data_IF_120752460014
#
_entry.id   IF_120752460014
#
_cell.length_a   1.000
_cell.length_b   1.000
_cell.length_c   1.000
_cell.angle_alpha   90.00
_cell.angle_beta   90.00
_cell.angle_gamma   90.00
#
_symmetry.space_group_name_H-M   'P 1'
#
loop_
_entity.id
_entity.type
_entity.pdbx_description
1 polymer ?
#
# COMPACT_ATOMS: atom_id res chain seq x y z
N UNK A 1 39.37 -3.25 12.81
CA UNK A 1 39.57 -3.74 14.38
C UNK A 1 40.67 -4.61 14.48
N UNK A 2 41.55 -4.79 15.15
CA UNK A 2 42.81 -5.91 15.22
C UNK A 2 41.91 -7.24 16.34
N UNK A 3 42.60 -7.80 15.63
CA UNK A 3 41.62 -9.81 16.52
C UNK A 3 40.15 -9.44 16.06
N UNK A 4 39.30 -8.71 15.25
CA UNK A 4 38.21 -8.99 14.84
C UNK A 4 37.84 -10.02 13.64
N UNK A 5 37.14 -11.10 13.98
CA UNK A 5 37.04 -12.08 12.84
C UNK A 5 36.21 -11.58 11.67
N UNK A 6 37.25 -11.42 10.34
CA UNK A 6 36.74 -11.31 9.42
C UNK A 6 34.74 -10.86 9.11
N UNK A 7 34.56 -12.34 9.05
CA UNK A 7 32.80 -12.08 9.37
C UNK A 7 31.81 -11.26 9.93
N UNK A 8 32.46 -10.86 11.49
CA UNK A 8 32.18 -9.71 11.71
C UNK A 8 32.31 -8.13 10.57
N UNK A 9 33.67 -8.07 10.50
CA UNK A 9 33.62 -7.16 9.68
C UNK A 9 32.78 -7.16 8.33
N UNK A 10 32.54 -8.17 7.63
CA UNK A 10 31.71 -8.42 6.52
C UNK A 10 30.36 -8.15 6.81
N UNK A 11 29.86 -8.76 8.12
CA UNK A 11 28.42 -8.50 8.12
C UNK A 11 27.91 -7.03 8.59
N UNK A 12 29.27 -6.16 8.89
CA UNK A 12 28.70 -4.66 8.95
C UNK A 12 28.79 -3.85 7.88
N UNK A 13 29.50 -4.43 7.14
CA UNK A 13 29.60 -3.68 5.57
C UNK A 13 28.28 -3.39 4.41
N UNK A 14 27.30 -3.87 5.67
CA UNK A 14 25.43 -3.36 4.77
C UNK A 14 25.29 -4.67 3.77
N UNK A 15 24.45 -4.04 3.22
CA UNK A 15 23.10 -4.98 2.36
C UNK A 15 23.95 -5.83 1.14
N UNK A 16 23.85 -7.07 1.23
CA UNK A 16 24.51 -7.71 0.31
C UNK A 16 23.64 -8.14 -1.18
N UNK A 17 23.63 -7.84 -2.40
CA UNK A 17 22.99 -7.82 -3.92
C UNK A 17 23.88 -9.13 -4.57
N UNK A 18 23.12 -10.22 -4.66
CA UNK A 18 24.24 -11.57 -5.29
C UNK A 18 22.75 -11.57 -6.71
N UNK A 19 24.18 -11.21 -7.92
CA UNK A 19 23.30 -11.52 -9.35
C UNK A 19 24.17 -13.26 -9.69
N UNK A 20 23.29 -13.82 -10.13
CA UNK A 20 23.98 -15.62 -11.20
C UNK A 20 24.44 -15.01 -12.28
N UNK A 21 25.84 -15.37 -12.36
CA UNK A 21 26.36 -15.50 -13.50
C UNK A 21 25.86 -16.60 -14.42
N UNK A 22 26.63 -16.62 -15.84
CA UNK A 22 26.44 -17.41 -16.50
C UNK A 22 27.08 -18.63 -16.48
N UNK A 23 28.26 -19.15 -15.15
CA UNK A 23 28.53 -20.18 -15.09
C UNK A 23 27.82 -21.36 -13.74
N UNK A 24 26.24 -20.20 -13.64
CA UNK A 24 25.80 -20.85 -12.44
C UNK A 24 26.14 -20.20 -11.25
N UNK A 25 26.99 -19.68 -10.57
CA UNK A 25 27.80 -18.91 -9.32
C UNK A 25 26.79 -17.97 -8.96
N UNK A 26 26.83 -17.86 -8.13
CA UNK A 26 26.48 -15.63 -7.23
C UNK A 26 27.83 -15.50 -7.15
N UNK A 27 27.76 -13.82 -7.47
CA UNK A 27 28.32 -13.05 -7.03
C UNK A 27 27.84 -12.10 -6.83
N UNK A 28 28.35 -11.19 -5.17
CA UNK A 28 28.36 -10.20 -4.54
C UNK A 28 28.45 -8.73 -5.66
N UNK A 29 27.40 -8.04 -5.64
CA UNK A 29 27.58 -6.60 -6.46
C UNK A 29 26.92 -5.39 -5.71
N UNK A 30 26.61 -5.53 -4.81
CA UNK A 30 26.61 -4.65 -4.28
C UNK A 30 27.55 -3.72 -3.71
N UNK A 31 27.23 -2.17 -3.97
CA UNK A 31 28.39 -1.00 -3.87
C UNK A 31 30.02 -1.20 -4.66
N UNK A 32 29.62 -2.20 -6.00
CA UNK A 32 30.98 -2.48 -6.73
C UNK A 32 30.77 -0.69 -7.41
N UNK A 33 32.07 -0.10 -7.81
CA UNK A 33 32.21 1.23 -8.28
C UNK A 33 31.32 1.93 -9.72
N UNK A 34 31.05 2.44 -10.40
CA UNK A 34 30.33 3.08 -11.44
C UNK A 34 30.57 2.15 -12.40
N UNK A 35 29.58 1.48 -13.25
CA UNK A 35 28.22 1.53 -12.95
C UNK A 35 27.25 1.32 -12.03
N UNK A 36 28.18 0.57 -11.17
CA UNK A 36 27.06 -0.55 -10.48
C UNK A 36 26.25 -0.02 -9.57
N UNK A 37 25.35 -1.31 -9.05
CA UNK A 37 24.06 -1.26 -7.99
C UNK A 37 24.33 -0.41 -6.94
N UNK A 38 24.05 0.44 -6.17
CA UNK A 38 24.43 1.22 -4.87
C UNK A 38 23.65 1.19 -4.01
N UNK A 39 23.11 -0.87 -3.67
CA UNK A 39 22.09 -1.22 -2.80
C UNK A 39 22.88 -1.12 -1.21
N UNK A 40 24.50 -1.15 -1.35
CA UNK A 40 24.65 -1.31 -0.08
C UNK A 40 24.42 -0.56 0.64
N UNK A 41 24.50 0.47 0.99
CA UNK A 41 23.96 1.53 1.82
C UNK A 41 22.18 1.83 2.17
N UNK A 42 21.70 0.11 2.94
CA UNK A 42 20.29 0.59 3.01
C UNK A 42 20.32 0.98 4.77
N UNK A 43 21.49 0.96 5.25
CA UNK A 43 21.50 0.94 6.89
C UNK A 43 20.78 -0.65 7.23
N UNK A 44 20.14 -0.55 8.17
CA UNK A 44 19.31 -1.73 8.79
C UNK A 44 17.98 -2.00 8.67
N UNK A 45 17.76 -3.16 7.75
CA UNK A 45 16.22 -2.81 7.16
C UNK A 45 15.90 -4.40 8.01
N UNK A 46 14.42 -4.51 8.11
CA UNK A 46 13.59 -5.52 8.45
C UNK A 46 13.43 -5.97 6.90
N UNK A 47 13.33 -5.95 5.89
CA UNK A 47 13.22 -6.85 4.84
C UNK A 47 12.69 -5.80 3.69
N UNK A 48 13.32 -6.78 2.26
CA UNK A 48 12.85 -5.88 0.80
C UNK A 48 11.96 -6.90 -0.05
N UNK A 49 11.63 -6.13 -1.04
CA UNK A 49 11.16 -6.92 -2.05
C UNK A 49 11.21 -6.53 -3.32
N UNK A 50 11.48 -7.45 -4.00
CA UNK A 50 11.64 -7.10 -6.08
C UNK A 50 9.98 -7.22 -6.35
N UNK A 51 10.10 -5.99 -7.50
CA UNK A 51 8.38 -5.60 -7.65
C UNK A 51 8.97 -4.49 -9.15
N UNK A 52 7.93 -4.72 -10.13
CA UNK A 52 8.24 -3.74 -11.12
C UNK A 52 6.87 -2.83 -11.13
N UNK A 53 7.75 -1.78 -10.48
CA UNK A 53 6.33 -0.59 -10.10
C UNK A 53 6.20 0.55 -11.04
N UNK A 54 7.59 0.44 -12.43
CA UNK A 54 7.35 1.14 -13.59
C UNK A 54 6.46 0.61 -14.69
N UNK A 55 6.31 -0.83 -14.46
CA UNK A 55 5.60 -1.40 -15.45
C UNK A 55 6.72 -1.63 -17.00
N UNK A 56 7.91 -1.18 -16.53
CA UNK A 56 9.51 -1.31 -17.57
C UNK A 56 10.00 -2.79 -18.18
N UNK A 57 9.28 -4.08 -17.29
CA UNK A 57 9.86 -5.52 -17.00
C UNK A 57 10.72 -6.02 -16.34
N UNK A 58 11.56 -4.37 -15.57
CA UNK A 58 12.49 -4.66 -15.07
C UNK A 58 12.36 -4.82 -13.34
N UNK A 59 12.39 -6.06 -12.15
CA UNK A 59 12.23 -5.88 -11.12
C UNK A 59 12.83 -4.75 -10.40
N UNK A 60 12.39 -3.49 -10.01
CA UNK A 60 12.84 -2.25 -8.60
C UNK A 60 13.16 -3.08 -7.65
N UNK A 61 13.43 -2.42 -6.22
CA UNK A 61 13.58 -3.09 -5.38
C UNK A 61 13.16 -2.39 -3.96
N UNK A 62 12.32 -2.47 -3.21
CA UNK A 62 11.96 -1.76 -2.59
C UNK A 62 12.38 -2.51 -0.87
N UNK A 63 13.06 -1.53 -0.36
CA UNK A 63 13.39 -1.98 1.29
C UNK A 63 13.29 -1.09 2.40
N UNK A 64 12.32 -1.96 3.15
CA UNK A 64 11.91 -1.32 4.63
C UNK A 64 13.20 -1.15 5.61
N UNK A 65 13.08 0.49 6.34
CA UNK A 65 13.95 -0.09 7.20
C UNK A 65 13.16 0.41 8.56
N UNK A 66 13.88 0.00 9.37
CA UNK A 66 12.60 0.46 11.34
C UNK A 66 13.65 -0.18 12.64
N UNK A 67 15.00 0.03 11.94
CA UNK A 67 15.92 -0.26 13.11
C UNK A 67 17.73 0.52 13.15
N UNK A 68 18.09 0.60 14.03
CA UNK A 68 19.49 1.97 14.23
C UNK A 68 20.37 1.26 13.41
N UNK A 69 21.18 2.32 12.35
CA UNK A 69 21.95 2.65 11.68
C UNK A 69 22.37 4.15 12.11
N UNK A 70 23.91 3.83 12.45
CA UNK A 70 24.91 5.24 12.90
C UNK A 70 24.54 6.41 12.16
N UNK A 71 24.37 7.76 12.49
CA UNK A 71 24.49 8.62 11.04
C UNK A 71 25.51 9.03 10.58
N UNK A 72 25.51 8.69 8.67
CA UNK A 72 26.60 9.09 8.33
C UNK A 72 27.94 10.16 8.84
N UNK A 73 27.56 10.65 9.20
CA UNK A 73 28.70 11.78 9.75
C UNK A 73 29.59 11.10 10.80
N UNK A 74 28.97 9.69 11.97
CA UNK A 74 29.61 9.26 12.99
C UNK A 74 29.51 7.73 12.51
N UNK A 75 29.84 7.56 11.54
CA UNK A 75 29.62 5.93 10.61
C UNK A 75 31.06 6.07 9.73
N UNK A 76 32.04 5.23 10.50
CA UNK A 76 33.30 5.21 10.30
C UNK A 76 34.04 3.73 9.24
N UNK A 77 32.60 3.97 8.22
CA UNK A 77 32.71 3.42 6.98
C UNK A 77 31.94 1.99 7.35
N UNK A 78 32.31 1.31 8.58
CA UNK A 78 31.75 0.80 9.34
C UNK A 78 30.40 0.95 9.77
N UNK A 79 29.05 0.14 9.83
CA UNK A 79 28.16 0.67 10.67
C UNK A 79 28.37 -0.21 12.83
N UNK A 80 29.42 0.69 12.53
CA UNK A 80 30.02 0.25 14.21
C UNK A 80 29.00 0.37 15.71
N UNK A 81 27.72 1.11 15.37
CA UNK A 81 26.54 1.28 15.83
C UNK A 81 25.26 0.63 15.75
N UNK A 82 25.35 -0.65 14.83
CA UNK A 82 23.95 -1.29 13.87
C UNK A 82 23.66 -2.25 15.34
N UNK A 83 22.61 -2.97 15.28
CA UNK A 83 22.08 -3.72 16.50
C UNK A 83 22.92 -4.90 16.29
N UNK A 84 23.74 -5.57 15.21
CA UNK A 84 24.88 -6.54 14.86
C UNK A 84 25.97 -5.69 16.04
N UNK A 85 26.48 -5.24 15.70
CA UNK A 85 27.82 -4.37 17.01
C UNK A 85 27.31 -4.46 18.23
N UNK A 86 25.98 -4.02 18.41
CA UNK A 86 25.66 -3.60 19.45
C UNK A 86 25.07 -4.85 20.74
N UNK A 87 24.50 -6.08 20.06
CA UNK A 87 24.23 -7.15 20.45
C UNK A 87 25.18 -8.18 20.45
N UNK A 88 25.60 -8.69 19.09
CA UNK A 88 26.58 -9.69 19.10
C UNK A 88 27.54 -9.80 19.20
N UNK A 89 28.51 -8.41 18.40
CA UNK A 89 29.70 -8.16 18.26
C UNK A 89 30.35 -7.98 19.81
N UNK A 90 29.59 -6.26 20.18
CA UNK A 90 29.75 -5.95 22.03
C UNK A 90 29.69 -6.96 22.89
N UNK A 91 28.91 -8.41 23.00
CA UNK A 91 28.74 -9.27 23.67
C UNK A 91 29.72 -10.39 23.64
N UNK A 92 30.75 -10.17 22.97
CA UNK A 92 31.26 -11.50 22.52
C UNK A 92 32.55 -11.19 23.36
N UNK A 93 32.96 -12.60 24.25
CA UNK A 93 33.97 -12.65 25.31
C UNK A 93 35.08 -12.43 25.00
N UNK A 94 35.43 -12.61 23.39
CA UNK A 94 36.69 -13.13 22.90
C UNK A 94 37.58 -11.86 22.44
N UNK A 95 36.63 -10.71 22.37
CA UNK A 95 36.77 -9.13 22.09
C UNK A 95 37.80 -8.79 23.04
N UNK A 96 38.99 -8.20 22.84
CA UNK A 96 40.33 -7.81 23.59
C UNK A 96 39.59 -6.50 24.29
N UNK A 97 39.11 -5.42 23.92
CA UNK A 97 38.41 -3.86 24.66
C UNK A 97 37.63 -4.11 25.51
N UNK A 98 37.41 -4.20 26.89
CA UNK A 98 36.91 -4.02 27.66
C UNK A 98 35.99 -3.01 27.94
N UNK A 99 36.54 -1.42 27.64
CA UNK A 99 36.16 -0.18 27.54
C UNK A 99 34.90 -0.17 26.46
N UNK A 100 35.31 -0.39 25.39
CA UNK A 100 34.04 -0.74 24.27
C UNK A 100 32.64 -1.54 24.83
N UNK A 101 32.91 -2.42 25.80
CA UNK A 101 31.62 -3.53 26.32
C UNK A 101 30.86 -2.60 27.32
N UNK A 102 31.35 -1.93 27.97
CA UNK A 102 30.94 -1.14 29.39
C UNK A 102 31.56 0.33 29.52
N UNK A 103 30.64 1.06 28.54
CA UNK A 103 31.19 2.65 28.74
C UNK A 103 30.16 3.12 29.84
N UNK A 104 30.38 3.51 30.86
CA UNK A 104 29.60 4.30 31.83
C UNK A 104 27.89 4.57 31.46
N UNK A 105 28.26 6.08 30.12
CA UNK A 105 27.56 6.71 29.37
C UNK A 105 25.89 5.55 28.65
N UNK A 106 26.19 4.23 28.63
CA UNK A 106 25.18 3.99 28.20
C UNK A 106 24.83 2.28 29.00
N UNK A 107 23.94 2.80 30.37
CA UNK A 107 23.39 1.69 31.30
C UNK A 107 22.60 1.14 30.93
N UNK A 108 22.47 -0.23 31.48
CA UNK A 108 21.95 -1.65 30.98
C UNK A 108 20.66 -1.43 32.54
N UNK A 109 19.80 -2.35 31.74
CA UNK A 109 18.21 -2.99 32.65
C UNK A 109 19.11 -4.51 32.89
N UNK A 110 18.64 -4.81 33.33
CA UNK A 110 18.16 -6.42 33.86
C UNK A 110 17.25 -7.15 32.74
N UNK A 111 17.53 -8.33 31.68
CA UNK A 111 16.58 -8.65 30.97
C UNK A 111 15.42 -9.10 31.83
N UNK A 112 14.19 -9.36 31.35
CA UNK A 112 12.71 -9.43 31.21
C UNK A 112 12.42 -11.13 32.71
N UNK A 113 13.01 -11.79 32.32
CA UNK A 113 13.72 -13.07 32.89
C UNK A 113 15.17 -13.11 33.80
N UNK A 114 15.49 -12.39 33.88
CA UNK A 114 16.43 -12.11 34.67
C UNK A 114 18.13 -13.46 34.82
N UNK A 115 17.68 -13.77 33.27
CA UNK A 115 18.72 -15.14 32.92
C UNK A 115 19.33 -14.82 31.87
N UNK A 116 19.77 -13.67 31.61
CA UNK A 116 20.44 -13.14 30.16
C UNK A 116 21.27 -12.12 30.68
N UNK A 117 22.83 -11.68 30.06
CA UNK A 117 23.08 -11.04 30.11
C UNK A 117 22.38 -9.74 30.45
N UNK A 118 22.92 -8.08 30.93
CA UNK A 118 22.07 -7.01 31.28
C UNK A 118 22.04 -6.71 29.65
N UNK A 119 20.98 -6.19 29.52
CA UNK A 119 20.67 -5.38 27.97
C UNK A 119 20.19 -4.15 28.21
N UNK A 120 21.08 -2.64 27.29
CA UNK A 120 20.39 -1.43 27.32
C UNK A 120 18.93 -1.52 27.02
N UNK A 121 18.00 -0.72 27.82
CA UNK A 121 16.72 -0.76 28.05
C UNK A 121 16.34 -0.28 26.80
N UNK A 122 16.88 0.50 25.99
CA UNK A 122 16.95 1.24 24.23
C UNK A 122 16.92 -0.10 23.41
N UNK A 123 17.44 -1.02 23.80
CA UNK A 123 17.90 -2.44 22.77
C UNK A 123 16.36 -3.00 23.22
N UNK A 124 15.28 -3.05 24.07
CA UNK A 124 14.50 -3.84 24.44
C UNK A 124 13.13 -3.69 23.11
N UNK A 125 13.55 -2.26 23.18
CA UNK A 125 12.37 -1.92 22.35
C UNK A 125 11.27 -1.64 22.51
N UNK A 126 11.14 -2.14 24.08
CA UNK A 126 10.28 -1.59 24.75
C UNK A 126 10.31 -1.62 26.38
N UNK A 127 10.21 -0.55 27.27
CA UNK A 127 9.99 -0.22 28.49
C UNK A 127 9.13 0.07 29.57
N UNK A 128 8.56 -0.47 30.07
CA UNK A 128 7.79 -0.35 31.03
C UNK A 128 8.02 0.99 32.31
N UNK A 129 7.12 2.13 32.17
CA UNK A 129 7.50 3.09 33.41
C UNK A 129 5.44 2.93 34.34
N UNK A 130 5.65 2.40 35.28
CA UNK A 130 4.70 1.84 35.92
C UNK A 130 4.02 0.87 35.07
N UNK A 131 2.50 2.01 34.80
CA UNK A 131 1.36 0.68 34.31
C UNK A 131 1.42 1.35 32.92
N UNK A 132 2.28 1.94 32.64
CA UNK A 132 2.58 2.06 31.11
C UNK A 132 3.45 1.24 30.36
N UNK A 133 3.15 1.16 28.70
CA UNK A 133 4.34 0.33 28.19
C UNK A 133 4.37 1.14 27.34
N UNK A 134 5.60 1.88 26.81
CA UNK A 134 6.83 2.75 26.09
C UNK A 134 7.36 1.68 25.05
N UNK A 135 7.05 2.20 23.96
CA UNK A 135 7.77 1.46 22.90
C UNK A 135 9.13 2.46 22.43
N UNK A 136 9.80 1.92 22.83
CA UNK A 136 10.95 3.31 21.92
C UNK A 136 11.39 2.69 20.31
N UNK A 137 10.76 3.65 19.30
CA UNK A 137 11.42 3.75 18.28
C UNK A 137 13.18 3.59 17.96
N UNK A 138 13.39 2.22 17.53
CA UNK A 138 14.85 2.33 16.87
C UNK A 138 15.74 2.85 16.09
N UNK A 139 14.54 3.65 15.33
CA UNK A 139 15.04 4.28 14.31
C UNK A 139 15.92 5.05 13.87
N UNK A 140 16.19 5.95 14.56
CA UNK A 140 16.87 7.51 13.98
C UNK A 140 16.00 7.89 13.19
N UNK A 141 14.94 7.65 12.35
CA UNK A 141 14.40 8.14 11.22
C UNK A 141 15.10 7.58 10.14
N UNK A 142 15.22 6.54 9.77
CA UNK A 142 16.42 6.24 8.51
C UNK A 142 15.20 5.79 7.89
N UNK A 143 15.38 6.24 6.22
CA UNK A 143 14.08 5.94 5.59
C UNK A 143 14.23 4.98 4.73
N UNK A 144 12.91 4.28 4.63
CA UNK A 144 12.55 3.19 3.36
C UNK A 144 13.35 3.94 2.36
N UNK A 145 14.00 2.95 1.35
CA UNK A 145 14.39 3.01 0.39
C UNK A 145 13.70 2.23 -1.44
N UNK A 146 13.10 2.87 -2.21
CA UNK A 146 13.08 2.44 -3.77
C UNK A 146 14.15 2.80 -4.55
N UNK A 147 14.62 1.34 -5.29
CA UNK A 147 15.95 1.47 -5.80
C UNK A 147 14.85 1.23 -7.12
N UNK A 148 15.61 1.64 -8.11
CA UNK A 148 14.14 1.25 -9.51
C UNK A 148 15.58 1.10 -10.65
N UNK A 149 15.15 0.13 -11.06
CA UNK A 149 16.20 -0.84 -12.19
C UNK A 149 16.60 -0.59 -13.34
N UNK A 150 17.66 -0.19 -14.07
CA UNK A 150 17.80 1.21 -14.98
C UNK A 150 18.08 -0.05 -15.84
N UNK A 151 17.26 -1.44 -16.34
CA UNK A 151 17.55 -2.24 -17.59
C UNK A 151 18.57 -3.12 -17.49
N UNK A 152 18.36 -3.86 -15.46
CA UNK A 152 19.00 -5.25 -15.43
C UNK A 152 20.68 -4.97 -15.47
N UNK A 153 20.91 -3.64 -15.24
CA UNK A 153 22.27 -2.99 -15.07
C UNK A 153 23.06 -2.38 -13.71
N UNK A 154 22.22 -1.39 -13.32
CA UNK A 154 22.22 -0.65 -12.22
C UNK A 154 21.33 -0.22 -11.71
N UNK A 155 20.87 0.05 -10.17
CA UNK A 155 19.96 0.66 -9.45
C UNK A 155 20.48 2.19 -9.08
N UNK A 156 19.07 2.91 -9.05
CA UNK A 156 19.15 4.22 -8.42
C UNK A 156 18.47 4.11 -7.32
N UNK A 157 18.52 4.62 -6.59
CA UNK A 157 17.72 5.30 -5.32
C UNK A 157 17.18 6.63 -5.58
N UNK A 158 15.48 6.34 -6.03
CA UNK A 158 14.59 6.52 -6.24
C UNK A 158 13.73 7.43 -4.97
N UNK A 159 13.97 6.60 -3.86
CA UNK A 159 13.29 6.69 -2.89
C UNK A 159 12.22 8.49 -2.31
N UNK A 160 13.03 9.39 -2.44
CA UNK A 160 12.59 10.79 -2.08
C UNK A 160 11.57 10.88 -3.09
N UNK A 161 12.19 10.95 -4.39
CA UNK A 161 11.57 11.47 -5.55
C UNK A 161 9.83 10.40 -5.98
N UNK A 162 9.94 9.23 -5.72
CA UNK A 162 8.69 8.58 -5.46
C UNK A 162 7.76 8.80 -4.36
N UNK A 163 8.16 9.65 -2.95
CA UNK A 163 7.01 9.57 -2.26
C UNK A 163 7.53 7.83 -1.17
N UNK A 164 8.37 7.42 -1.57
CA UNK A 164 8.34 6.02 -0.62
C UNK A 164 9.66 5.84 0.23
N UNK A 165 10.54 7.14 0.94
CA UNK A 165 11.54 7.27 1.70
C UNK A 165 10.74 7.55 3.07
N UNK A 166 9.66 6.64 3.49
CA UNK A 166 8.88 6.78 4.45
C UNK A 166 9.64 7.12 6.01
N UNK A 167 10.02 8.24 6.65
CA UNK A 167 10.84 8.14 7.91
C UNK A 167 10.62 7.30 9.16
N UNK A 168 9.44 6.53 8.91
CA UNK A 168 9.07 5.44 10.45
C UNK A 168 9.31 4.73 10.42
N UNK A 169 9.07 4.28 12.31
CA UNK A 169 9.92 2.58 12.02
C UNK A 169 9.06 1.46 11.51
N UNK A 170 9.70 1.00 10.11
CA UNK A 170 8.90 0.39 9.68
C UNK A 170 8.99 -0.95 9.45
N UNK A 171 8.07 -1.85 9.50
CA UNK A 171 7.79 -3.56 10.23
C UNK A 171 7.40 -4.13 9.28
N UNK A 172 6.32 -3.96 8.31
CA UNK A 172 5.60 -5.16 7.33
C UNK A 172 5.35 -3.86 6.40
N UNK A 173 5.27 -4.57 5.22
CA UNK A 173 4.72 -4.18 4.10
C UNK A 173 3.93 -5.19 3.45
N UNK A 174 2.77 -4.95 1.81
CA UNK A 174 2.47 -5.74 1.24
C UNK A 174 2.52 -4.93 0.01
N UNK A 175 3.58 -5.57 -1.16
CA UNK A 175 2.72 -4.65 -2.79
C UNK A 175 1.35 -5.37 -3.15
N UNK A 176 0.59 -4.70 -3.85
CA UNK A 176 -0.73 -4.96 -4.15
C UNK A 176 -0.49 -3.95 -5.45
N UNK A 177 -2.04 -4.50 -6.07
CA UNK A 177 -2.46 -3.12 -7.29
C UNK A 177 -3.96 -3.37 -6.40
N UNK A 178 -4.49 -2.09 -5.61
CA UNK A 178 -5.71 -2.40 -4.51
C UNK A 178 -7.09 -2.19 -5.15
N UNK A 179 -6.44 -1.26 -6.47
CA UNK A 179 -8.35 -0.88 -7.54
C UNK A 179 -7.83 -1.25 -8.85
N UNK A 180 -6.80 -2.09 -8.75
CA UNK A 180 -6.76 -2.98 -10.48
C UNK A 180 -6.85 -1.85 -11.95
N UNK A 181 -5.63 -1.04 -11.43
CA UNK A 181 -5.29 0.32 -12.67
C UNK A 181 -4.10 -0.09 -13.09
N UNK A 182 -3.62 -1.00 -12.61
CA UNK A 182 -2.29 -2.05 -13.82
C UNK A 182 -1.27 -1.58 -12.89
N UNK A 183 -0.90 -0.88 -11.87
CA UNK A 183 0.40 0.24 -11.73
C UNK A 183 0.41 -0.72 -9.97
N UNK A 184 1.49 -0.94 -9.47
CA UNK A 184 1.69 -1.77 -8.19
C UNK A 184 1.72 -0.82 -6.89
N UNK A 185 0.65 -0.86 -6.08
CA UNK A 185 0.69 0.12 -4.73
C UNK A 185 1.65 -0.75 -3.31
N UNK A 186 1.78 -0.01 -2.38
CA UNK A 186 2.11 -0.25 -1.63
C UNK A 186 1.55 -0.10 -0.08
N UNK A 187 1.37 -0.91 0.80
CA UNK A 187 1.14 -0.99 1.97
C UNK A 187 1.49 -1.02 2.70
N UNK A 188 2.00 -0.25 3.74
CA UNK A 188 3.23 -0.36 4.73
C UNK A 188 2.65 -0.22 6.11
N UNK A 189 2.90 -1.33 7.68
CA UNK A 189 2.82 -0.86 8.67
C UNK A 189 4.39 -0.37 9.59
N UNK A 190 4.07 0.59 10.51
CA UNK A 190 4.79 0.65 11.28
C UNK A 190 4.88 0.81 12.70
N UNK A 191 6.12 0.28 13.17
CA UNK A 191 6.28 0.25 14.76
C UNK A 191 5.38 1.93 15.66
N UNK A 192 5.60 2.66 15.04
CA UNK A 192 5.18 4.38 15.27
C UNK A 192 4.29 4.89 14.27
N UNK A 193 3.86 6.09 14.64
CA UNK A 193 2.66 7.25 14.13
C UNK A 193 3.92 7.46 12.40
N UNK A 194 3.08 7.67 11.47
CA UNK A 194 1.48 7.29 11.60
C UNK A 194 1.62 5.23 11.32
N UNK A 195 0.93 4.49 11.71
CA UNK A 195 1.10 3.28 12.05
C UNK A 195 0.60 2.37 10.59
N UNK A 196 0.16 2.66 9.91
CA UNK A 196 -0.59 2.41 8.38
C UNK A 196 -0.41 3.37 7.75
N UNK A 197 -0.06 2.97 6.42
CA UNK A 197 0.09 3.80 4.89
C UNK A 197 -0.10 3.12 3.96
N UNK A 198 -1.13 3.88 3.13
CA UNK A 198 -1.36 2.74 1.89
C UNK A 198 -0.98 4.19 0.52
N UNK A 199 -0.03 3.40 -0.05
CA UNK A 199 0.88 4.57 -1.32
C UNK A 199 0.12 4.00 -2.52
N UNK A 200 -0.42 4.65 -2.82
CA UNK A 200 -0.94 4.66 -4.41
C UNK A 200 -0.25 5.24 -5.46
N UNK A 201 0.38 4.54 -6.68
CA UNK A 201 1.09 4.37 -7.92
C UNK A 201 0.85 5.42 -8.72
N UNK A 202 0.76 6.42 -8.65
CA UNK A 202 0.83 7.57 -9.56
C UNK A 202 1.23 7.60 -11.15
N UNK A 203 1.78 6.77 -11.16
CA UNK A 203 3.09 6.84 -12.69
C UNK A 203 1.75 7.30 -13.94
N UNK A 204 0.55 6.68 -13.65
CA UNK A 204 -0.63 6.66 -14.89
C UNK A 204 -0.58 8.67 -14.96
N UNK A 205 -0.96 9.21 -13.32
CA UNK A 205 -1.11 10.42 -13.78
C UNK A 205 0.19 11.51 -14.02
N UNK A 206 1.04 11.25 -14.07
CA UNK A 206 2.36 11.48 -14.47
C UNK A 206 2.33 10.97 -15.57
N UNK A 207 1.87 10.36 -16.13
CA UNK A 207 1.95 10.26 -17.65
C UNK A 207 2.93 8.85 -18.16
N UNK A 208 3.15 8.22 -17.20
CA UNK A 208 4.12 7.19 -18.05
C UNK A 208 3.60 6.49 -18.25
N UNK A 209 3.78 5.47 -19.55
CA UNK A 209 3.03 4.53 -20.59
C UNK A 209 3.97 3.25 -19.60
N UNK A 210 3.09 2.08 -19.31
CA UNK A 210 3.14 0.77 -19.03
C UNK A 210 2.07 -0.18 -18.54
N UNK A 211 2.77 -1.02 -20.04
CA UNK A 211 1.22 -2.09 -20.03
C UNK A 211 1.89 -3.44 -19.16
N UNK A 212 0.33 -4.36 -18.73
CA UNK A 212 0.60 -5.41 -17.27
C UNK A 212 0.34 -6.72 -18.18
N UNK A 213 0.13 -7.53 -18.06
CA UNK A 213 -0.22 -8.90 -17.78
C UNK A 213 -0.62 -9.63 -16.43
N UNK A 214 -1.67 -9.49 -15.71
CA UNK A 214 -2.51 -9.89 -14.41
C UNK A 214 -2.25 -11.59 -14.19
N UNK A 215 -1.42 -12.33 -13.85
CA UNK A 215 -1.51 -13.82 -13.75
C UNK A 215 -2.12 -14.57 -12.17
N UNK A 216 -2.57 -15.39 -12.19
CA UNK A 216 -3.99 -16.05 -11.10
C UNK A 216 -3.57 -17.13 -11.30
N UNK A 217 -3.31 -17.69 -10.17
CA UNK A 217 -2.97 -19.79 -10.55
C UNK A 217 -4.09 -20.28 -9.38
N UNK A 218 -4.30 -21.36 -9.93
CA UNK A 218 -5.11 -22.68 -9.63
C UNK A 218 -4.51 -23.79 -9.61
N UNK A 219 -3.69 -24.43 -8.69
CA UNK A 219 -3.21 -25.72 -8.66
C UNK A 219 -3.86 -26.93 -8.31
N UNK A 220 -3.67 -27.92 -8.75
CA UNK A 220 -4.29 -28.91 -9.14
C UNK A 220 -4.69 -30.01 -7.79
N UNK A 221 -3.70 -29.78 -6.48
CA UNK A 221 -3.79 -30.31 -5.56
C UNK A 221 -4.87 -29.94 -4.26
N UNK A 222 -6.14 -30.29 -4.19
CA UNK A 222 -7.64 -29.74 -3.73
C UNK A 222 -7.39 -30.77 -2.23
N UNK A 223 -6.52 -31.26 -1.53
CA UNK A 223 -6.40 -31.74 -0.37
C UNK A 223 -5.57 -31.36 0.23
N UNK A 224 -5.46 -31.49 1.69
CA UNK A 224 -4.42 -31.33 2.93
C UNK A 224 -3.02 -32.09 2.83
N UNK A 225 -3.30 -33.24 2.05
CA UNK A 225 -1.92 -34.20 1.98
C UNK A 225 -0.39 -33.96 0.63
N UNK A 226 0.38 -33.66 0.87
CA UNK A 226 1.42 -33.67 -0.53
C UNK A 226 0.86 -34.48 -1.77
N UNK A 227 0.89 -33.64 -2.75
CA UNK A 227 0.85 -34.47 -4.22
C UNK A 227 2.09 -34.75 -5.08
N UNK A 228 2.15 -35.57 -5.42
CA UNK A 228 3.47 -35.53 -6.14
C UNK A 228 2.98 -35.54 -7.84
N UNK A 229 1.47 -35.77 -8.18
CA UNK A 229 1.19 -35.37 -9.61
C UNK A 229 0.98 -33.73 -9.46
N UNK A 230 0.32 -32.79 -8.82
CA UNK A 230 0.06 -31.73 -8.68
C UNK A 230 0.83 -30.88 -8.02
N UNK A 231 1.08 -29.29 -7.90
CA UNK A 231 1.21 -28.29 -7.38
C UNK A 231 0.16 -28.14 -6.10
N UNK A 232 0.31 -27.44 -5.15
CA UNK A 232 -0.25 -26.80 -4.20
C UNK A 232 -1.48 -26.11 -4.81
N UNK A 233 -2.40 -25.76 -4.12
CA UNK A 233 -3.86 -25.03 -4.88
C UNK A 233 -3.58 -23.38 -5.01
N UNK A 234 -2.80 -23.03 -4.10
CA UNK A 234 -2.87 -21.43 -4.22
C UNK A 234 -1.10 -21.70 -5.55
N UNK A 235 -0.89 -22.80 -5.88
CA UNK A 235 0.37 -22.61 -6.97
C UNK A 235 1.56 -21.86 -6.70
N UNK A 236 1.82 -21.62 -6.06
CA UNK A 236 3.24 -21.18 -5.49
C UNK A 236 4.20 -22.47 -5.79
N UNK A 237 6.00 -21.24 -6.25
CA UNK A 237 6.76 -21.91 -7.24
C UNK A 237 6.10 -22.04 -8.81
N UNK A 238 5.22 -21.87 -9.21
CA UNK A 238 5.22 -21.97 -10.46
C UNK A 238 5.91 -20.63 -11.17
N UNK A 239 6.41 -20.84 -12.18
CA UNK A 239 7.20 -20.07 -13.24
C UNK A 239 6.93 -19.96 -14.43
N UNK A 240 6.69 -18.37 -14.56
CA UNK A 240 5.88 -17.83 -15.97
C UNK A 240 7.19 -17.07 -16.92
N UNK A 241 6.81 -17.62 -18.00
CA UNK A 241 7.51 -16.68 -19.15
C UNK A 241 6.71 -16.08 -19.98
N UNK A 242 6.47 -14.70 -19.88
CA UNK A 242 5.94 -13.90 -20.60
C UNK A 242 6.96 -14.15 -22.06
N UNK A 243 6.11 -14.04 -23.14
CA UNK A 243 6.92 -13.76 -24.12
C UNK A 243 6.62 -12.36 -25.40
N UNK A 244 7.10 -11.28 -25.78
CA UNK A 244 7.10 -10.06 -26.22
C UNK A 244 7.31 -10.14 -27.46
N UNK A 245 8.08 -11.38 -27.75
CA UNK A 245 8.59 -11.05 -29.58
C UNK A 245 9.95 -10.73 -29.64
N UNK A 246 10.29 -9.50 -28.97
CA UNK A 246 11.42 -9.25 -28.78
C UNK A 246 12.78 -9.51 -27.50
N UNK A 247 12.03 -9.74 -26.59
CA UNK A 247 11.81 -10.34 -25.16
C UNK A 247 11.45 -11.21 -24.53
N UNK A 248 11.83 -11.90 -23.76
CA UNK A 248 11.29 -12.30 -22.81
C UNK A 248 11.34 -12.19 -21.38
N UNK A 249 10.04 -12.43 -20.75
CA UNK A 249 10.18 -11.52 -18.77
C UNK A 249 10.16 -12.84 -18.43
N UNK A 250 10.84 -13.07 -17.35
CA UNK A 250 10.57 -14.32 -16.41
C UNK A 250 10.29 -14.21 -14.86
N UNK A 251 9.36 -14.60 -14.39
CA UNK A 251 8.59 -14.51 -12.68
C UNK A 251 8.34 -15.79 -12.53
N UNK A 252 8.58 -15.63 -11.30
CA UNK A 252 8.50 -17.07 -9.98
C UNK A 252 7.24 -16.45 -9.15
N UNK A 253 6.22 -17.35 -9.46
CA UNK A 253 5.12 -17.32 -8.20
C UNK A 253 5.42 -17.29 -6.78
N UNK A 254 5.46 -16.49 -5.91
CA UNK A 254 6.07 -16.67 -4.39
C UNK A 254 5.34 -16.56 -3.19
N UNK A 255 5.47 -16.49 -2.32
CA UNK A 255 4.99 -16.86 -0.79
C UNK A 255 5.98 -16.21 0.19
N UNK A 256 5.38 -15.90 0.99
CA UNK A 256 6.38 -15.44 2.80
C UNK A 256 7.57 -14.20 2.02
N UNK A 257 6.97 -13.19 1.46
CA UNK A 257 8.03 -12.22 1.01
C UNK A 257 7.63 -11.01 1.24
N UNK A 258 9.08 -10.35 2.26
CA UNK A 258 9.15 -9.50 3.06
C UNK A 258 9.12 -10.07 4.76
N UNK A 259 9.32 -8.86 5.61
CA UNK A 259 8.88 -9.40 7.00
C UNK A 259 7.74 -9.82 7.76
N UNK A 260 7.39 -10.94 8.00
CA UNK A 260 5.88 -11.29 8.24
C UNK A 260 4.95 -10.87 8.03
N UNK A 261 4.77 -10.77 6.22
CA UNK A 261 4.17 -10.04 5.21
C UNK A 261 3.67 -10.66 4.45
N UNK A 262 3.02 -11.18 3.56
CA UNK A 262 2.52 -11.81 1.88
C UNK A 262 1.84 -10.31 1.30
N UNK A 263 2.43 -10.32 0.03
CA UNK A 263 1.97 -9.60 -1.21
C UNK A 263 0.49 -10.34 -1.83
N UNK A 264 0.21 -9.96 -2.14
CA UNK A 264 -0.86 -10.37 -3.69
C UNK A 264 -0.49 -11.49 -4.46
N UNK A 265 -1.60 -12.59 -4.03
CA UNK A 265 -1.66 -13.66 -5.03
C UNK A 265 -1.15 -13.37 -6.30
N UNK A 266 -1.81 -12.26 -6.58
CA UNK A 266 -1.84 -12.01 -8.36
C UNK A 266 -0.62 -11.37 -8.59
N UNK A 267 -0.04 -12.10 -9.70
CA UNK A 267 1.28 -11.77 -10.12
C UNK A 267 1.37 -10.75 -11.35
N UNK A 268 1.18 -9.50 -11.40
CA UNK A 268 1.51 -8.49 -11.87
C UNK A 268 3.19 -8.28 -12.88
N UNK A 269 2.93 -8.50 -14.34
CA UNK A 269 4.26 -8.57 -14.99
C UNK A 269 3.69 -7.78 -15.93
N UNK A 270 4.75 -6.87 -15.64
CA UNK A 270 5.15 -5.14 -16.47
C UNK A 270 5.72 -6.02 -17.94
N UNK A 271 4.99 -5.09 -18.92
CA UNK A 271 5.49 -5.22 -20.56
C UNK A 271 5.83 -4.44 -21.47
N UNK A 272 6.03 -3.16 -20.54
CA UNK A 272 6.54 -1.97 -21.12
C UNK A 272 5.53 -1.38 -21.77
N UNK A 273 5.74 -0.71 -23.04
CA UNK A 273 4.84 -0.09 -23.90
C UNK A 273 4.24 -1.29 -24.79
N UNK A 274 4.65 -2.36 -24.43
CA UNK A 274 3.83 -3.93 -25.80
C UNK A 274 2.24 -3.58 -25.71
N UNK A 275 1.94 -3.70 -26.37
CA UNK A 275 0.73 -3.78 -26.86
C UNK A 275 -0.41 -4.99 -26.54
N UNK A 276 0.83 -6.45 -25.77
CA UNK A 276 0.30 -7.25 -26.25
C UNK A 276 1.74 -8.19 -25.82
N UNK A 277 1.52 -9.52 -25.78
CA UNK A 277 2.23 -10.44 -25.40
C UNK A 277 2.15 -11.47 -26.38
N UNK A 278 3.10 -12.19 -26.99
CA UNK A 278 3.27 -13.58 -28.21
C UNK A 278 1.98 -14.48 -27.47
N UNK A 279 3.13 -14.73 -26.58
CA UNK A 279 2.49 -16.31 -25.66
C UNK A 279 2.98 -15.40 -24.11
N UNK A 280 2.00 -16.72 -23.25
CA UNK A 280 2.28 -16.35 -21.46
C UNK A 280 2.60 -18.45 -21.57
N UNK A 281 3.39 -18.51 -21.17
CA UNK A 281 4.28 -20.55 -20.55
C UNK A 281 4.40 -20.29 -19.66
N UNK A 282 3.32 -21.53 -18.92
CA UNK A 282 3.34 -21.32 -17.18
C UNK A 282 3.95 -23.13 -16.91
N UNK A 283 5.60 -22.76 -15.89
CA UNK A 283 5.87 -23.95 -15.55
C UNK A 283 5.50 -24.18 -14.35
N UNK A 284 4.76 -25.73 -13.89
CA UNK A 284 4.22 -25.98 -12.04
C UNK A 284 5.21 -27.03 -11.72
N UNK A 285 5.48 -26.34 -10.68
CA UNK A 285 6.20 -27.09 -9.36
C UNK A 285 6.08 -28.91 -9.99
N UNK A 286 4.77 -29.33 -10.23
CA UNK A 286 4.45 -31.02 -10.72
C UNK A 286 5.71 -31.46 -11.82
N UNK A 287 5.77 -29.99 -12.62
CA UNK A 287 6.92 -30.26 -13.85
C UNK A 287 5.98 -30.18 -14.99
N UNK A 288 4.41 -30.12 -14.97
CA UNK A 288 3.25 -29.96 -15.93
C UNK A 288 3.76 -28.09 -16.28
N UNK A 289 3.54 -28.52 -17.59
CA UNK A 289 3.73 -26.78 -18.71
C UNK A 289 2.86 -26.57 -19.33
N UNK A 290 2.42 -25.06 -19.52
CA UNK A 290 1.18 -24.92 -20.49
C UNK A 290 1.66 -23.92 -21.19
N UNK A 291 1.31 -23.31 -21.95
CA UNK A 291 1.27 -22.12 -22.99
C UNK A 291 0.40 -21.53 -23.73
N UNK A 292 -0.05 -20.28 -23.46
CA UNK A 292 -1.27 -19.61 -24.26
C UNK A 292 -0.69 -18.98 -25.82
N UNK A 293 -2.15 -18.76 -26.21
CA UNK A 293 -1.68 -18.18 -27.47
C UNK A 293 -1.37 -16.06 -27.37
N UNK A 294 -1.52 -15.20 -28.30
CA UNK A 294 -1.38 -14.34 -27.52
C UNK A 294 -2.03 -13.48 -26.56
N UNK A 295 -1.63 -12.40 -25.76
CA UNK A 295 -2.40 -12.16 -24.70
C UNK A 295 -2.41 -10.71 -24.54
N UNK A 296 -3.50 -9.80 -24.70
CA UNK A 296 -3.12 -8.43 -25.05
C UNK A 296 -2.89 -7.86 -23.55
N UNK A 297 -2.56 -6.85 -23.69
CA UNK A 297 -2.26 -5.89 -22.40
C UNK A 297 -3.50 -5.40 -21.60
N UNK A 298 -3.31 -5.41 -20.50
CA UNK A 298 -4.60 -5.26 -19.03
C UNK A 298 -5.02 -6.47 -19.25
N UNK A 299 -4.93 -7.75 -19.32
CA UNK A 299 -6.08 -9.20 -19.23
C UNK A 299 -5.19 -9.31 -17.99
N UNK A 300 -5.88 -10.03 -17.51
CA UNK A 300 -6.02 -10.87 -16.06
C UNK A 300 -6.48 -12.68 -16.59
N UNK A 301 -5.16 -12.83 -16.48
CA UNK A 301 -4.76 -14.78 -17.00
C UNK A 301 -5.36 -15.27 -15.60
N UNK A 302 -6.26 -16.23 -15.96
CA UNK A 302 -6.14 -17.33 -14.62
C UNK A 302 -5.76 -18.44 -15.46
N UNK A 303 -4.92 -19.17 -14.42
CA UNK A 303 -4.32 -20.42 -15.30
C UNK A 303 -4.70 -21.23 -14.11
N UNK A 304 -4.85 -23.00 -14.91
CA UNK A 304 -5.26 -23.95 -13.76
C UNK A 304 -4.23 -24.99 -14.42
N UNK A 305 -3.48 -25.98 -13.47
CA UNK A 305 -3.10 -26.69 -13.49
C UNK A 305 -4.04 -27.75 -13.97
N UNK A 306 -5.10 -28.38 -13.96
CA UNK A 306 -6.04 -29.07 -14.21
C UNK A 306 -7.05 -28.32 -14.76
N UNK A 307 -7.47 -28.60 -15.96
CA UNK A 307 -8.45 -28.36 -17.20
C UNK A 307 -9.72 -28.62 -16.57
N UNK A 308 -9.96 -29.44 -15.74
CA UNK A 308 -11.34 -29.80 -15.43
C UNK A 308 -11.44 -28.74 -14.03
N UNK A 309 -10.55 -28.08 -13.65
CA UNK A 309 -11.02 -27.19 -12.37
C UNK A 309 -11.06 -25.99 -12.70
N UNK A 310 -11.10 -25.59 -14.51
CA UNK A 310 -11.18 -24.59 -15.11
C UNK A 310 -12.83 -24.29 -15.52
N UNK A 311 -13.62 -23.48 -15.49
CA UNK A 311 -14.93 -23.26 -15.50
C UNK A 311 -15.33 -23.61 -16.86
N UNK A 312 -14.61 -23.44 -17.74
CA UNK A 312 -14.62 -23.22 -19.23
C UNK A 312 -13.61 -25.04 -19.66
N UNK A 313 -13.63 -25.79 -18.55
CA UNK A 313 -12.93 -27.11 -18.90
C UNK A 313 -11.48 -26.87 -19.92
N UNK A 314 -10.83 -25.29 -19.91
CA UNK A 314 -9.55 -25.27 -20.60
C UNK A 314 -8.62 -24.66 -19.52
N UNK A 315 -7.13 -24.69 -19.82
CA UNK A 315 -6.24 -24.72 -19.00
C UNK A 315 -5.54 -23.07 -18.93
N UNK A 316 -6.47 -22.17 -19.21
CA UNK A 316 -6.22 -20.78 -19.22
C UNK A 316 -7.95 -20.32 -19.50
N UNK A 317 -7.85 -19.50 -18.68
CA UNK A 317 -9.48 -17.93 -18.86
C UNK A 317 -8.60 -16.68 -18.57
N UNK A 318 -9.34 -15.74 -18.91
CA UNK A 318 -9.14 -14.33 -19.44
C UNK A 318 -10.26 -14.12 -18.85
N UNK A 319 -10.09 -12.54 -18.19
CA UNK A 319 -10.82 -11.23 -17.94
C UNK A 319 -9.97 -9.97 -17.90
N UNK A 320 -11.03 -8.84 -18.39
CA UNK A 320 -10.29 -7.36 -18.41
C UNK A 320 -9.37 -7.60 -16.59
N UNK A 321 -8.17 -6.71 -16.61
CA UNK A 321 -7.71 -6.79 -15.53
C UNK A 321 -8.05 -5.47 -15.01
N UNK A 322 -7.34 -4.45 -15.85
CA UNK A 322 -7.29 -2.97 -16.07
C UNK A 322 -9.17 -2.40 -15.58
N UNK A 323 -9.60 -1.94 -14.59
CA UNK A 323 -10.50 -2.19 -13.97
C UNK A 323 -10.37 -0.10 -14.88
N UNK A 324 -11.46 0.26 -15.46
CA UNK A 324 -11.16 1.88 -16.18
C UNK A 324 -12.03 1.91 -14.77
N UNK A 325 -11.62 2.34 -13.39
CA UNK A 325 -11.99 3.33 -12.31
C UNK A 325 -11.96 5.04 -13.81
N UNK A 326 -13.18 5.33 -14.24
CA UNK A 326 -13.27 6.59 -14.97
C UNK A 326 -12.95 7.44 -13.96
N UNK A 327 -11.88 8.09 -13.75
CA UNK A 327 -11.50 9.00 -13.46
C UNK A 327 -12.21 10.02 -12.70
N UNK A 328 -12.35 10.18 -11.38
CA UNK A 328 -13.26 10.71 -11.05
C UNK A 328 -13.03 12.01 -10.93
N UNK A 329 -12.23 12.86 -12.37
CA UNK A 329 -12.56 14.00 -13.04
C UNK A 329 -13.72 13.99 -13.52
N UNK A 330 -14.77 13.78 -13.46
CA UNK A 330 -15.54 14.44 -13.91
C UNK A 330 -15.49 15.93 -13.98
N UNK A 331 -15.74 16.61 -15.04
CA UNK A 331 -15.57 17.94 -14.52
C UNK A 331 -16.88 18.29 -14.74
N UNK A 332 -17.01 18.16 -13.14
CA UNK A 332 -17.66 18.95 -12.43
C UNK A 332 -17.19 20.89 -12.63
N UNK A 333 -18.68 21.06 -13.08
CA UNK A 333 -19.01 22.45 -13.32
C UNK A 333 -18.43 23.49 -11.90
N UNK A 334 -17.28 23.53 -11.78
CA UNK A 334 -16.58 24.05 -10.58
C UNK A 334 -17.47 25.52 -10.30
N UNK A 335 -18.04 25.69 -9.66
CA UNK A 335 -18.92 27.29 -9.68
C UNK A 335 -20.16 27.40 -10.26
N UNK A 336 -20.58 26.17 -10.60
CA UNK A 336 -22.03 25.93 -10.29
C UNK A 336 -22.65 25.76 -9.29
N UNK A 337 -23.84 26.65 -9.22
CA UNK A 337 -24.61 26.55 -7.80
C UNK A 337 -24.93 25.14 -7.52
N UNK A 338 -25.04 23.67 -6.31
CA UNK A 338 -25.79 22.92 -6.09
C UNK A 338 -26.96 23.21 -6.12
N UNK A 339 -28.73 22.73 -6.94
CA UNK A 339 -29.96 22.55 -6.50
C UNK A 339 -30.26 22.89 -5.07
N UNK A 340 -29.40 21.69 -4.52
CA UNK A 340 -30.04 21.09 -3.21
C UNK A 340 -29.62 22.13 -2.38
N UNK A 341 -28.44 23.11 -2.75
CA UNK A 341 -28.21 23.94 -1.37
C UNK A 341 -28.86 24.98 -1.34
N UNK A 342 -29.86 25.63 -2.26
CA UNK A 342 -30.80 26.83 -2.83
C UNK A 342 -31.88 26.02 -1.76
N UNK A 343 -32.01 24.42 -2.16
CA UNK A 343 -34.00 24.25 -1.42
C UNK A 343 -33.39 23.98 0.36
N UNK A 344 -32.41 24.06 0.52
CA UNK A 344 -32.22 23.47 1.97
C UNK A 344 -32.89 24.59 2.81
N UNK A 345 -34.14 24.60 3.43
CA UNK A 345 -34.75 25.99 4.45
C UNK A 345 -34.24 25.84 5.36
N UNK A 346 -33.37 24.77 6.09
CA UNK A 346 -32.58 24.96 7.44
C UNK A 346 -31.35 25.00 7.20
N UNK A 347 -30.65 25.87 6.87
CA UNK A 347 -28.98 25.87 6.36
C UNK A 347 -28.40 26.40 7.87
N UNK A 348 -27.23 26.14 8.25
CA UNK A 348 -26.58 26.70 9.20
C UNK A 348 -25.13 27.33 8.39
N UNK A 349 -24.59 28.08 9.32
CA UNK A 349 -23.35 28.80 8.94
C UNK A 349 -22.41 27.52 8.88
N UNK A 350 -21.92 27.79 7.47
CA UNK A 350 -20.47 26.79 7.13
C UNK A 350 -19.60 26.86 5.90
N UNK A 351 -18.51 27.15 6.53
CA UNK A 351 -17.05 26.93 5.30
C UNK A 351 -17.20 26.54 3.99
N UNK A 352 -17.50 25.17 4.33
CA UNK A 352 -17.93 23.68 3.57
C UNK A 352 -18.72 23.14 3.62
N UNK A 353 -19.43 22.23 2.87
CA UNK A 353 -20.86 21.46 2.95
C UNK A 353 -20.60 20.24 2.19
N UNK A 354 -20.90 19.27 2.71
CA UNK A 354 -21.13 17.64 2.13
C UNK A 354 -22.17 17.31 2.14
N UNK A 355 -22.91 17.33 0.77
CA UNK A 355 -24.69 16.66 0.58
C UNK A 355 -23.80 15.12 0.48
N UNK A 356 -24.44 14.60 0.96
CA UNK A 356 -24.16 12.79 1.24
C UNK A 356 -26.03 12.12 0.71
N UNK A 357 -25.82 11.94 -0.32
CA UNK A 357 -27.52 11.08 -0.44
C UNK A 357 -27.53 9.86 0.80
N UNK A 358 -29.49 9.48 0.68
CA UNK A 358 -29.64 9.41 2.22
C UNK A 358 -30.90 8.76 1.47
N UNK A 359 -31.12 7.30 1.83
CA UNK A 359 -32.09 6.35 2.00
C UNK A 359 -32.40 5.74 2.84
N UNK A 360 -33.94 5.56 3.84
CA UNK A 360 -34.08 4.97 5.05
C UNK A 360 -33.97 3.27 4.96
N UNK A 361 -33.58 2.64 3.63
CA UNK A 361 -33.45 1.82 3.12
C UNK A 361 -32.23 1.14 3.41
N UNK A 362 -31.37 2.05 3.02
CA UNK A 362 -29.34 1.86 2.98
C UNK A 362 -29.02 1.09 3.86
N UNK A 363 -28.23 0.02 4.59
CA UNK A 363 -27.16 -0.22 5.64
C UNK A 363 -26.38 0.21 5.24
N UNK A 364 -26.03 1.00 4.81
CA UNK A 364 -24.22 2.08 5.08
C UNK A 364 -24.95 3.04 5.97
N UNK A 365 -25.89 3.12 5.68
CA UNK A 365 -26.39 4.66 6.73
C UNK A 365 -26.80 4.22 8.57
N UNK A 366 -27.41 3.00 8.58
CA UNK A 366 -27.54 2.06 9.52
C UNK A 366 -26.29 1.45 10.32
N UNK A 367 -25.67 1.03 9.33
CA UNK A 367 -24.22 0.31 9.84
C UNK A 367 -23.34 1.87 10.07
N UNK A 368 -23.02 2.66 9.88
CA UNK A 368 -22.07 3.90 9.72
C UNK A 368 -21.82 4.62 10.38
N UNK A 369 -23.39 4.70 11.30
CA UNK A 369 -23.49 5.90 12.69
C UNK A 369 -21.89 6.32 12.99
N UNK A 370 -21.74 5.50 13.72
CA UNK A 370 -20.18 6.02 14.98
C UNK A 370 -19.24 6.27 14.50
N UNK A 371 -19.00 5.95 12.59
CA UNK A 371 -18.19 6.77 11.98
C UNK A 371 -18.29 7.91 11.52
N UNK A 372 -20.04 8.15 10.97
CA UNK A 372 -20.45 9.42 10.42
C UNK A 372 -19.92 10.64 12.09
N UNK A 373 -20.47 10.17 13.03
CA UNK A 373 -20.69 10.91 14.24
C UNK A 373 -18.74 11.51 14.88
N UNK A 374 -17.96 10.46 14.46
CA UNK A 374 -16.70 10.49 14.46
C UNK A 374 -15.83 12.00 13.65
N UNK A 375 -16.66 11.48 12.06
CA UNK A 375 -16.19 12.51 11.28
C UNK A 375 -16.74 13.92 11.90
N UNK A 376 -18.20 14.22 11.49
CA UNK A 376 -18.83 15.58 12.17
C UNK A 376 -17.92 15.82 13.17
N UNK A 377 -17.86 15.31 14.71
CA UNK A 377 -16.80 15.49 15.82
C UNK A 377 -15.38 16.62 15.66
N UNK A 378 -14.54 15.67 14.58
CA UNK A 378 -13.66 16.72 14.01
C UNK A 378 -13.54 17.47 12.77
N UNK A 379 -14.84 17.35 12.01
CA UNK A 379 -14.90 18.49 11.19
C UNK A 379 -15.55 19.67 11.26
N UNK A 380 -16.76 19.54 12.27
CA UNK A 380 -17.87 20.73 12.79
C UNK A 380 -16.81 21.87 13.10
N UNK A 381 -15.70 21.94 14.07
CA UNK A 381 -14.83 22.55 14.57
C UNK A 381 -14.29 23.61 13.35
N UNK A 382 -13.82 22.74 12.13
CA UNK A 382 -12.96 23.49 11.07
C UNK A 382 -13.80 23.85 10.21
N UNK A 383 -15.68 24.01 10.35
CA UNK A 383 -16.20 24.95 9.67
C UNK A 383 -17.17 23.90 8.67
N UNK A 384 -16.98 22.56 8.38
CA UNK A 384 -17.40 22.07 7.64
C UNK A 384 -18.68 21.20 8.37
N UNK A 385 -20.11 21.36 7.82
CA UNK A 385 -20.75 20.67 7.76
C UNK A 385 -21.27 19.14 7.01
N UNK A 386 -21.49 18.16 7.28
CA UNK A 386 -22.51 16.89 6.80
C UNK A 386 -23.48 16.77 6.90
N UNK A 387 -24.20 16.60 5.82
CA UNK A 387 -25.60 16.80 5.54
C UNK A 387 -26.46 15.62 4.73
N UNK A 388 -27.37 15.05 5.09
CA UNK A 388 -27.62 13.80 4.59
C UNK A 388 -28.92 13.59 3.68
N UNK A 389 -29.15 13.90 2.71
CA UNK A 389 -29.98 14.57 1.44
C UNK A 389 -30.77 12.87 1.18
N UNK A 390 -32.20 13.29 1.55
CA UNK A 390 -32.84 11.86 0.86
C UNK A 390 -33.39 12.22 -0.95
N UNK A 391 -32.84 10.59 -1.22
CA UNK A 391 -33.42 10.29 -2.75
C UNK A 391 -34.11 9.52 -3.28
N UNK A 392 -34.65 8.68 -1.98
CA UNK A 392 -35.93 7.70 -2.24
C UNK A 392 -36.62 8.43 -1.85
N UNK A 393 -37.60 8.40 -3.48
CA UNK A 393 -38.79 8.80 -3.16
C UNK A 393 -40.16 8.00 -2.42
N UNK A 394 -39.72 7.18 -2.01
CA UNK A 394 -40.83 6.07 -0.77
C UNK A 394 -40.19 6.48 0.52
N UNK A 395 -39.30 7.75 0.84
CA UNK A 395 -39.14 7.46 1.95
C UNK A 395 -39.58 9.62 2.36
N UNK A 396 -41.20 9.38 2.79
CA UNK A 396 -42.12 10.38 3.03
C UNK A 396 -41.62 10.54 4.40
N UNK A 397 -42.38 11.88 4.95
CA UNK A 397 -41.90 12.39 6.12
C UNK A 397 -42.34 11.65 7.58
N UNK A 398 -42.96 10.70 7.43
CA UNK A 398 -44.03 9.70 8.58
C UNK A 398 -42.32 8.56 8.50
N UNK A 399 -41.52 8.11 7.60
CA UNK A 399 -40.71 7.35 7.24
C UNK A 399 -39.04 8.23 8.03
N UNK A 400 -39.14 9.33 7.37
CA UNK A 400 -38.03 10.06 7.53
C UNK A 400 -37.98 10.28 9.53
N UNK A 401 -39.39 10.39 9.76
CA UNK A 401 -39.41 10.89 11.20
C UNK A 401 -39.45 9.30 12.21
N UNK A 402 -39.60 8.27 11.53
CA UNK A 402 -39.79 7.09 12.02
C UNK A 402 -37.88 6.89 12.23
N UNK A 403 -37.08 6.87 11.12
CA UNK A 403 -35.95 6.40 11.03
C UNK A 403 -34.99 7.60 12.08
N UNK A 404 -35.49 8.61 12.12
CA UNK A 404 -34.88 9.53 12.99
C UNK A 404 -35.01 9.44 14.23
N UNK A 405 -36.17 8.69 15.10
CA UNK A 405 -36.28 8.42 16.18
C UNK A 405 -36.09 7.47 16.59
N UNK A 406 -35.70 6.18 15.56
CA UNK A 406 -34.84 4.92 15.93
C UNK A 406 -33.42 5.05 15.83
N UNK A 407 -32.79 5.76 15.05
CA UNK A 407 -31.74 5.66 14.92
C UNK A 407 -30.33 6.76 15.32
N UNK A 408 -31.71 7.97 15.36
CA UNK A 408 -31.12 9.29 15.73
C UNK A 408 -29.39 9.61 15.44
N UNK A 409 -29.96 9.89 13.70
CA UNK A 409 -28.77 10.27 13.28
C UNK A 409 -27.79 11.24 13.36
N UNK A 410 -26.73 11.51 13.46
CA UNK A 410 -25.83 12.73 13.42
C UNK A 410 -25.53 13.69 12.61
N UNK A 411 -25.75 13.29 11.37
CA UNK A 411 -25.68 14.07 10.31
C UNK A 411 -27.22 14.79 10.32
N UNK A 412 -27.26 15.95 10.01
CA UNK A 412 -28.35 17.02 9.69
C UNK A 412 -29.28 16.08 8.43
N UNK A 413 -31.03 15.92 8.80
CA UNK A 413 -31.29 16.03 7.33
C UNK A 413 -31.75 17.22 6.70
N UNK A 414 -31.53 17.09 5.12
CA UNK A 414 -31.65 18.43 4.54
C UNK A 414 -33.10 18.85 5.04
N UNK A 415 -33.56 19.96 4.64
CA UNK A 415 -35.02 20.50 4.79
C UNK A 415 -35.33 20.91 3.40
N UNK A 416 -36.01 19.50 2.17
CA UNK A 416 -36.45 19.68 1.40
C UNK A 416 -37.89 19.46 1.48
N UNK A 417 -38.51 19.92 0.37
CA UNK A 417 -40.18 19.75 -0.30
C UNK A 417 -40.15 18.59 -0.80
N UNK A 418 -40.95 17.26 -0.48
CA UNK A 418 -41.47 16.19 -1.29
C UNK A 418 -41.67 16.42 -2.73
N UNK A 419 -41.83 17.23 -3.29
CA UNK A 419 -41.84 17.77 -4.61
C UNK A 419 -40.49 17.52 -5.33
N UNK A 420 -39.69 18.08 -4.62
CA UNK A 420 -37.98 18.12 -5.10
C UNK A 420 -36.74 17.38 -4.62
N UNK A 421 -37.71 16.05 -4.28
CA UNK A 421 -37.15 14.86 -4.04
C UNK A 421 -36.59 13.92 -5.14
N UNK A 422 -37.85 14.11 -5.97
CA UNK A 422 -37.44 13.74 -7.47
C UNK A 422 -36.66 14.38 -8.29
N UNK A 423 -36.19 15.30 -7.77
CA UNK A 423 -35.20 16.33 -8.59
C UNK A 423 -33.61 16.30 -7.77
N UNK A 424 -33.44 15.83 -6.88
CA UNK A 424 -32.11 15.64 -5.90
C UNK A 424 -31.69 14.41 -6.73
N UNK A 425 -32.18 13.02 -7.03
CA UNK A 425 -31.59 11.93 -7.77
C UNK A 425 -30.46 12.95 -8.96
N UNK A 426 -31.60 13.49 -9.88
CA UNK A 426 -30.94 14.58 -10.71
C UNK A 426 -29.92 15.49 -10.52
N UNK A 427 -30.15 15.84 -9.69
CA UNK A 427 -29.05 17.24 -9.32
C UNK A 427 -27.58 16.61 -8.89
N UNK A 428 -27.56 15.22 -8.41
CA UNK A 428 -26.59 14.56 -8.01
C UNK A 428 -26.01 13.64 -9.18
N UNK A 429 -26.97 13.90 -10.27
CA UNK A 429 -26.49 12.82 -11.15
C UNK A 429 -25.53 14.08 -12.02
N UNK A 430 -25.81 15.03 -12.29
CA UNK A 430 -25.61 16.32 -12.96
C UNK A 430 -24.66 16.56 -12.10
N UNK A 431 -23.94 16.55 -11.14
CA UNK A 431 -22.82 16.77 -10.39
C UNK A 431 -21.69 15.91 -10.73
N UNK A 432 -22.31 14.69 -10.65
CA UNK A 432 -21.21 13.35 -10.54
C UNK A 432 -21.48 13.51 -12.11
N UNK A 433 -21.95 13.48 -13.21
CA UNK A 433 -21.82 13.14 -14.45
C UNK A 433 -22.44 12.19 -14.56
N UNK A 434 -22.75 11.34 -14.09
CA UNK A 434 -23.16 9.66 -13.82
C UNK A 434 -24.38 9.31 -12.90
N UNK A 435 -25.21 8.53 -13.00
CA UNK A 435 -26.39 7.65 -12.03
C UNK A 435 -25.11 8.01 -11.38
N UNK A 436 -25.98 8.81 -9.98
CA UNK A 436 -25.54 8.33 -8.35
C UNK A 436 -25.62 7.38 -7.76
N UNK A 437 -24.69 6.36 -7.46
CA UNK A 437 -24.43 4.90 -6.52
C UNK A 437 -24.86 5.77 -5.40
N UNK A 438 -25.50 4.68 -4.77
CA UNK A 438 -25.38 4.80 -2.65
C UNK A 438 -24.71 4.19 -2.19
N UNK A 439 -23.94 5.17 -1.04
CA UNK A 439 -23.62 7.01 -1.34
C UNK A 439 -23.09 7.40 -1.93
N UNK A 440 -23.63 8.46 -2.48
CA UNK A 440 -22.85 9.47 -3.57
C UNK A 440 -22.93 11.04 -2.58
N UNK A 441 -21.72 11.47 -2.75
CA UNK A 441 -21.16 13.24 -2.17
C UNK A 441 -20.74 14.39 -3.22
N UNK A 442 -21.84 15.71 -2.82
CA UNK A 442 -21.53 16.79 -3.51
C UNK A 442 -20.97 17.54 -2.11
N UNK A 443 -19.79 18.04 -2.83
CA UNK A 443 -19.00 19.03 -1.70
C UNK A 443 -19.29 20.59 -2.41
N UNK A 444 -20.06 21.75 -1.38
CA UNK A 444 -19.92 22.89 -2.00
C UNK A 444 -19.16 23.81 -0.86
N UNK A 445 -19.17 25.37 -1.64
CA UNK A 445 -18.02 26.09 -0.50
C UNK A 445 -19.51 26.57 0.44
N UNK A 446 -19.69 27.88 1.09
CA UNK A 446 -20.14 28.54 1.91
C UNK A 446 -21.52 29.53 0.97
N UNK A 447 -21.27 29.78 -0.42
CA UNK A 447 -22.20 30.17 -1.32
C UNK A 447 -23.08 29.24 -2.35
N UNK A 448 -22.76 27.55 -1.77
CA UNK A 448 -23.48 26.43 -2.46
C UNK A 448 -22.46 26.12 -4.23
N UNK A 449 -21.31 27.12 -4.28
CA UNK A 449 -20.63 26.53 -5.74
C UNK A 449 -20.51 25.04 -5.78
N UNK A 450 -20.31 24.68 -6.53
CA UNK A 450 -19.38 22.34 -6.08
C UNK A 450 -17.98 23.29 -6.15
N UNK A 451 -17.39 22.51 -5.14
CA UNK A 451 -15.88 22.48 -5.15
C UNK A 451 -15.74 20.86 -5.73
N UNK A 452 -16.00 20.12 -5.25
CA UNK A 452 -15.82 18.39 -5.62
C UNK A 452 -17.50 17.55 -6.12
N UNK A 453 -17.29 16.50 -6.80
CA UNK A 453 -18.64 15.67 -6.26
C UNK A 453 -17.61 13.94 -6.28
N UNK A 454 -18.54 13.22 -5.80
CA UNK A 454 -17.79 12.00 -5.92
C UNK A 454 -18.90 10.91 -5.60
N UNK A 455 -18.65 9.39 -6.13
CA UNK A 455 -19.06 8.46 -5.35
C UNK A 455 -18.51 7.71 -4.21
N UNK A 456 -19.70 7.41 -2.83
CA UNK A 456 -19.43 7.49 -1.89
C UNK A 456 -19.12 8.47 -0.27
N UNK A 457 -18.69 8.21 0.18
CA UNK A 457 -18.54 9.16 1.72
C UNK A 457 -16.84 9.85 1.59
N UNK A 458 -16.90 11.15 1.67
CA UNK A 458 -15.89 11.53 1.87
C UNK A 458 -14.74 11.14 2.56
N UNK A 459 -13.39 11.26 2.35
CA UNK A 459 -12.67 10.92 3.08
C UNK A 459 -12.21 12.87 3.82
N UNK A 460 -11.44 12.12 5.20
CA UNK A 460 -11.17 13.66 5.81
C UNK A 460 -10.16 14.67 4.79
N UNK A 461 -9.45 14.23 4.53
CA UNK A 461 -8.32 14.44 3.34
C UNK A 461 -9.19 15.72 2.01
N UNK A 462 -10.13 15.11 1.75
CA UNK A 462 -10.97 15.60 0.54
C UNK A 462 -11.58 16.47 1.03
N UNK A 463 -12.31 16.37 2.22
CA UNK A 463 -12.83 18.08 3.23
C UNK A 463 -12.16 19.00 3.16
N UNK A 464 -11.17 18.56 3.87
CA UNK A 464 -10.23 19.29 4.29
C UNK A 464 -9.24 20.53 3.21
N UNK A 465 -9.16 19.60 2.02
CA UNK A 465 -8.69 20.72 0.42
C UNK A 465 -9.39 21.29 0.07
N UNK A 466 -11.32 21.53 0.97
CA UNK A 466 -12.13 22.34 0.20
C UNK A 466 -12.04 22.99 1.21
N UNK A 467 -11.91 23.42 2.24
CA UNK A 467 -11.37 24.69 3.39
C UNK A 467 -10.73 25.30 2.22
N UNK A 468 -11.13 27.30 2.32
CA UNK A 468 -10.55 28.54 1.62
C UNK A 468 -9.00 28.11 2.33
N UNK A 469 -8.06 28.69 1.94
CA UNK A 469 -6.79 28.74 1.68
C UNK A 469 -6.55 29.90 2.96
N UNK A 470 -5.47 28.79 4.14
CA UNK A 470 -5.14 30.41 5.28
C UNK A 470 -5.91 29.74 6.22
N UNK A 471 -6.75 28.42 6.63
CA UNK A 471 -7.29 27.69 7.74
C UNK A 471 -6.12 26.54 7.87
N UNK A 472 -5.47 26.94 8.75
CA UNK A 472 -4.03 26.17 9.48
C UNK A 472 -4.95 25.56 10.56
N UNK A 473 -4.75 24.01 10.98
CA UNK A 473 -5.14 23.28 11.87
C UNK A 473 -5.51 23.62 13.61
#
# INVERSE_FOLDING_TARGET
IPGLDPLFADSANGNFLYHKGADGRFQQVAGLEPPAMTVKRIGWSWGGCFADFNNDSFLDLYVMSGYFSAPQELASGLDLESNLWRTMVRADEQLSRASFRFSPEWRRTPPPDGQGPEIDARMVGVERRGDRIWVHSLHDRERNRLFANLGGRSFVDASGIAGLDNPADSRGFAVLDYDRDGWLDLALVNGNQPLFNLYHNEMRAAGVSGGVIAVRFVGGNDTAAPSKEYACRDGYGARVTVDLGDEQVGREHRCGEGWSSQHSPTMVVGIGDHRKAASVTVRWPSGLTARTGEIPEGTLLTVYEKAADSPTGTLFTSEPYRVNRVAGGTSVDRGSVFPVHTWDTGRRPAKVRAYITFATTSAAWTTGLPGLKRLKEMLEPEGIEILAVPVDPADDNQRLGEYARQWQPTARLVNIDVSQRGQVATAFADALGQEPPLPSTVITDEAGHILAAQPGVPGVSALRKCLPEGVEP
#
